data_IF_612201403152
#
_entry.id   IF_612201403152
#
_cell.length_a   1.000
_cell.length_b   1.000
_cell.length_c   1.000
_cell.angle_alpha   90.00
_cell.angle_beta   90.00
_cell.angle_gamma   90.00
#
_symmetry.space_group_name_H-M   'P 1'
#
loop_
_entity.id
_entity.type
_entity.pdbx_description
1 polymer ?
#
# COMPACT_ATOMS: atom_id res chain seq x y z
N UNK A 1 -5.07 25.08 -16.01
CA UNK A 1 -4.11 24.12 -14.93
C UNK A 1 -3.61 23.27 -15.86
N UNK A 2 -2.19 23.18 -16.03
CA UNK A 2 -1.01 22.42 -16.86
C UNK A 2 -1.62 20.95 -16.18
N UNK A 3 -2.18 20.47 -16.90
CA UNK A 3 -2.82 18.76 -16.56
C UNK A 3 -1.21 17.86 -15.75
N UNK A 4 -1.38 17.85 -14.90
CA UNK A 4 -0.14 16.85 -14.42
C UNK A 4 0.16 15.79 -14.97
N UNK A 5 0.82 15.11 -15.40
CA UNK A 5 1.15 13.45 -15.84
C UNK A 5 1.67 12.23 -14.87
N UNK A 6 1.37 11.35 -15.29
CA UNK A 6 1.56 9.90 -14.32
C UNK A 6 2.62 8.97 -15.07
N UNK A 7 3.74 8.86 -14.05
CA UNK A 7 4.60 7.54 -14.59
C UNK A 7 4.07 6.62 -13.26
N UNK A 8 3.69 5.24 -13.88
CA UNK A 8 2.77 4.28 -13.08
C UNK A 8 4.08 2.99 -13.18
N UNK A 9 4.97 2.49 -12.73
CA UNK A 9 5.82 1.97 -12.44
C UNK A 9 4.72 0.10 -11.83
N UNK A 10 4.40 -0.39 -12.14
CA UNK A 10 3.62 -1.88 -12.10
C UNK A 10 1.87 -1.57 -12.35
N UNK A 11 1.35 -1.66 -13.09
CA UNK A 11 0.31 -1.34 -13.80
C UNK A 11 -0.50 -3.08 -13.25
N UNK A 12 -0.16 -3.75 -12.36
CA UNK A 12 -0.81 -4.75 -11.14
C UNK A 12 -1.86 -4.40 -10.90
N UNK A 13 -2.66 -4.91 -10.05
CA UNK A 13 -4.06 -4.87 -9.66
C UNK A 13 -4.57 -3.86 -9.17
N UNK A 14 -3.32 -3.06 -7.88
CA UNK A 14 -3.26 -1.63 -8.09
C UNK A 14 -3.08 -0.43 -8.92
N UNK A 15 -2.24 -0.58 -9.31
CA UNK A 15 -1.68 0.46 -10.55
C UNK A 15 -2.56 0.42 -11.26
N UNK A 16 -3.03 -0.81 -12.29
CA UNK A 16 -4.81 -0.87 -13.49
C UNK A 16 -5.38 0.10 -12.57
N UNK A 17 -6.01 -0.03 -11.74
CA UNK A 17 -7.28 0.88 -10.83
C UNK A 17 -6.65 1.88 -10.92
N UNK A 18 -5.30 2.66 -10.66
CA UNK A 18 -5.10 3.74 -10.47
C UNK A 18 -5.19 4.23 -11.75
N UNK A 19 -4.38 4.12 -12.83
CA UNK A 19 -4.60 4.32 -14.18
C UNK A 19 -5.97 4.42 -14.79
N UNK A 20 -6.84 3.78 -14.34
CA UNK A 20 -8.66 3.58 -15.00
C UNK A 20 -9.14 5.36 -14.53
N UNK A 21 -8.57 5.50 -13.22
CA UNK A 21 -9.53 6.45 -13.00
C UNK A 21 -8.55 7.60 -13.15
N UNK A 22 -6.94 7.78 -13.28
CA UNK A 22 -6.27 8.90 -14.00
C UNK A 22 -7.21 9.31 -15.76
N UNK A 23 -7.11 8.08 -15.98
CA UNK A 23 -7.70 8.34 -17.26
C UNK A 23 -9.18 8.68 -17.15
N UNK A 24 -10.26 8.34 -16.51
CA UNK A 24 -11.50 8.99 -16.23
C UNK A 24 -11.81 10.48 -15.94
N UNK A 25 -10.50 10.90 -15.12
CA UNK A 25 -10.22 12.74 -14.92
C UNK A 25 -9.51 13.20 -15.95
N UNK A 26 -9.43 12.32 -17.26
CA UNK A 26 -8.43 13.15 -18.43
C UNK A 26 -7.59 13.53 -18.14
N UNK A 27 -6.54 12.74 -17.58
CA UNK A 27 -5.25 12.86 -16.84
C UNK A 27 -3.86 12.16 -17.75
N UNK A 28 -3.38 12.24 -17.94
CA UNK A 28 -2.56 11.64 -18.77
C UNK A 28 -1.55 10.44 -18.02
N UNK A 29 -1.50 9.42 -18.20
CA UNK A 29 -0.66 8.49 -18.01
C UNK A 29 -0.02 7.34 -18.57
N UNK A 30 1.27 7.14 -18.79
CA UNK A 30 1.75 5.76 -18.57
C UNK A 30 2.19 4.55 -17.62
N UNK A 31 2.08 3.64 -18.28
CA UNK A 31 3.31 2.77 -16.89
C UNK A 31 3.72 1.17 -17.53
N UNK A 32 4.27 0.56 -16.33
CA UNK A 32 4.96 -0.61 -17.02
C UNK A 32 4.35 -1.84 -16.27
N UNK A 33 4.50 -3.14 -16.86
CA UNK A 33 4.42 -4.29 -16.40
C UNK A 33 5.57 -5.25 -16.12
N UNK A 34 5.50 -6.16 -15.06
CA UNK A 34 6.58 -6.74 -15.37
C UNK A 34 6.94 -7.53 -16.54
N UNK A 35 5.76 -7.81 -17.99
CA UNK A 35 6.06 -8.56 -18.88
C UNK A 35 7.26 -7.34 -20.05
N UNK A 36 6.88 -6.08 -19.63
CA UNK A 36 7.53 -5.50 -20.78
C UNK A 36 8.46 -4.01 -20.07
N UNK A 37 9.03 -4.29 -18.60
CA UNK A 37 9.65 -3.76 -17.76
C UNK A 37 10.36 -4.95 -16.28
N UNK A 38 11.21 -4.93 -16.89
CA UNK A 38 12.45 -5.90 -15.83
C UNK A 38 13.36 -4.71 -14.84
N UNK A 39 13.14 -4.46 -13.53
CA UNK A 39 13.90 -3.80 -12.90
C UNK A 39 15.62 -4.18 -12.78
N UNK A 40 15.66 -5.63 -12.72
CA UNK A 40 17.31 -6.17 -12.91
C UNK A 40 17.63 -5.93 -13.97
N UNK A 41 17.07 -5.85 -15.45
CA UNK A 41 18.18 -5.64 -16.50
C UNK A 41 17.58 -4.47 -17.40
N UNK A 42 16.39 -4.09 -17.18
CA UNK A 42 16.02 -3.05 -18.44
C UNK A 42 16.34 -1.65 -18.06
N UNK A 43 16.83 -0.87 -18.81
CA UNK A 43 16.95 0.57 -18.38
C UNK A 43 15.32 1.33 -17.37
N UNK A 44 15.54 2.01 -16.55
CA UNK A 44 14.12 3.33 -16.27
C UNK A 44 13.57 4.00 -17.49
N UNK A 45 12.60 3.80 -17.26
CA UNK A 45 11.51 4.51 -18.63
C UNK A 45 11.68 6.19 -18.58
N UNK A 46 11.83 6.35 -19.31
CA UNK A 46 12.47 7.85 -20.04
C UNK A 46 11.28 8.95 -20.66
N UNK A 47 10.36 8.18 -20.39
CA UNK A 47 9.23 9.11 -20.92
C UNK A 47 8.68 10.18 -19.32
N UNK A 48 8.59 11.57 -19.75
CA UNK A 48 8.74 12.21 -18.31
C UNK A 48 7.73 12.16 -17.88
N UNK A 49 6.99 12.45 -16.77
CA UNK A 49 5.76 12.60 -15.97
C UNK A 49 6.49 13.46 -14.46
N UNK A 50 5.37 14.12 -14.33
CA UNK A 50 5.13 14.75 -13.17
C UNK A 50 4.95 14.55 -12.00
N UNK A 51 4.40 13.20 -11.44
CA UNK A 51 3.77 12.05 -10.62
C UNK A 51 4.34 11.10 -10.85
N UNK A 52 5.95 10.43 -10.18
CA UNK A 52 6.06 8.91 -10.19
C UNK A 52 5.64 8.05 -9.02
N UNK A 53 4.94 7.43 -9.47
CA UNK A 53 4.00 6.33 -8.63
C UNK A 53 4.86 4.76 -8.53
N UNK A 54 5.53 4.66 -7.60
CA UNK A 54 6.34 3.62 -7.28
C UNK A 54 5.05 2.58 -7.07
N UNK A 55 5.27 1.12 -7.65
CA UNK A 55 4.34 0.20 -6.90
C UNK A 55 4.25 -0.62 -7.19
N UNK A 56 5.83 -1.57 -7.16
CA UNK A 56 6.66 -2.51 -6.91
C UNK A 56 6.51 -3.18 -6.11
N UNK A 57 6.03 -4.94 -5.77
CA UNK A 57 6.00 -5.65 -4.85
C UNK A 57 7.54 -5.46 -4.44
N UNK A 58 8.31 -5.88 -3.25
CA UNK A 58 9.57 -5.71 -2.59
C UNK A 58 10.48 -6.88 -4.05
N UNK A 59 11.05 -6.50 -4.34
CA UNK A 59 12.28 -7.20 -5.27
C UNK A 59 13.69 -7.85 -4.40
N UNK A 60 13.57 -8.76 -3.77
CA UNK A 60 14.58 -9.17 -3.01
C UNK A 60 15.85 -9.68 -3.46
N UNK A 61 15.64 -10.00 -5.13
CA UNK A 61 16.75 -10.46 -5.87
C UNK A 61 17.59 -8.92 -6.27
N UNK A 62 17.23 -7.49 -5.75
CA UNK A 62 17.40 -6.52 -6.17
C UNK A 62 17.85 -5.62 -5.02
N UNK A 63 18.81 -5.32 -4.51
CA UNK A 63 19.83 -4.81 -3.44
C UNK A 63 19.26 -3.08 -3.26
N UNK A 64 18.23 -2.77 -2.32
CA UNK A 64 17.55 -1.60 -2.22
C UNK A 64 18.44 -0.32 -3.11
N UNK A 65 19.83 0.10 -2.32
CA UNK A 65 20.90 0.98 -2.98
C UNK A 65 20.71 0.97 -4.93
N UNK A 66 20.95 -0.25 -5.19
CA UNK A 66 20.53 -0.69 -7.08
C UNK A 66 19.02 -0.23 -7.46
N UNK A 67 18.13 -0.27 -6.48
CA UNK A 67 17.05 -0.15 -6.89
C UNK A 67 16.78 1.49 -6.95
N UNK A 68 16.94 2.27 -5.82
CA UNK A 68 17.09 3.13 -5.86
C UNK A 68 17.91 4.30 -6.78
N UNK A 69 19.14 3.55 -7.18
CA UNK A 69 19.96 4.38 -7.69
C UNK A 69 19.52 4.51 -9.07
N UNK A 70 18.71 3.12 -9.56
CA UNK A 70 18.13 3.49 -10.92
C UNK A 70 17.16 4.28 -11.61
N UNK A 71 16.54 4.70 -10.17
CA UNK A 71 15.18 5.87 -10.57
C UNK A 71 16.24 7.30 -10.98
N UNK A 72 15.63 7.72 -11.93
CA UNK A 72 16.74 9.20 -12.14
C UNK A 72 16.27 10.36 -11.41
N UNK A 73 16.96 11.79 -11.13
CA UNK A 73 16.82 12.56 -10.28
C UNK A 73 15.58 13.74 -10.75
N UNK A 74 15.22 13.38 -12.01
CA UNK A 74 14.89 14.37 -13.21
C UNK A 74 13.28 14.69 -12.67
N UNK A 75 12.81 15.99 -13.09
CA UNK A 75 11.15 15.96 -13.24
C UNK A 75 10.74 16.27 -12.39
N UNK A 76 10.33 15.19 -11.30
CA UNK A 76 9.58 14.67 -10.79
C UNK A 76 8.53 16.04 -9.73
N UNK A 77 7.93 16.12 -9.27
CA UNK A 77 6.99 17.20 -8.55
C UNK A 77 5.96 16.44 -7.56
N UNK A 78 6.12 15.20 -7.74
CA UNK A 78 5.62 14.10 -6.64
C UNK A 78 6.16 12.66 -6.67
N UNK A 79 6.72 12.09 -6.20
CA UNK A 79 7.21 10.56 -6.15
C UNK A 79 6.18 9.80 -5.01
N UNK A 80 5.61 8.98 -5.11
CA UNK A 80 4.95 7.98 -4.42
C UNK A 80 5.00 6.71 -4.04
N UNK A 81 5.51 6.01 -3.43
CA UNK A 81 6.34 4.57 -2.96
C UNK A 81 5.54 4.22 -2.05
N UNK A 82 4.81 2.71 -2.73
CA UNK A 82 3.75 1.99 -1.72
C UNK A 82 4.54 1.00 -1.23
N UNK A 83 4.74 0.73 0.41
CA UNK A 83 5.34 0.42 1.20
C UNK A 83 4.35 -0.78 1.66
N UNK A 84 4.08 -0.94 3.16
CA UNK A 84 2.89 -2.02 3.67
C UNK A 84 3.28 -1.33 5.52
N UNK A 85 2.52 -2.07 6.19
CA UNK A 85 2.15 -1.67 7.82
C UNK A 85 3.02 -2.97 8.14
N UNK A 86 3.33 -4.03 7.32
CA UNK A 86 4.58 -5.31 7.77
C UNK A 86 5.62 -4.56 8.31
N UNK A 87 6.25 -3.52 8.23
CA UNK A 87 7.32 -2.59 8.37
C UNK A 87 7.42 -2.51 10.04
N UNK A 88 5.99 -2.20 10.72
CA UNK A 88 6.47 -2.17 12.18
C UNK A 88 6.03 -3.59 12.95
N UNK A 89 6.67 -4.42 11.69
CA UNK A 89 6.88 -5.70 12.78
C UNK A 89 5.61 -6.47 13.88
N UNK A 90 5.70 -7.25 15.23
CA UNK A 90 5.03 -7.07 16.15
C UNK A 90 4.50 -6.75 16.74
N UNK A 91 4.69 -5.61 17.20
CA UNK A 91 4.59 -4.34 17.86
C UNK A 91 2.70 -4.77 18.01
N UNK A 92 2.52 -3.68 19.26
CA UNK A 92 1.13 -4.01 19.83
C UNK A 92 0.67 -2.57 19.92
N UNK A 93 -1.06 -2.48 20.37
CA UNK A 93 -1.09 -1.60 20.65
C UNK A 93 -1.60 -0.14 19.59
N UNK A 94 -1.53 0.69 19.42
CA UNK A 94 -1.91 2.00 18.48
C UNK A 94 -0.47 2.31 17.97
N UNK A 95 -0.21 2.08 16.40
CA UNK A 95 0.65 2.23 15.74
C UNK A 95 0.11 2.97 14.90
N UNK A 96 1.34 4.08 15.05
CA UNK A 96 0.97 5.44 14.30
C UNK A 96 1.70 5.79 13.15
N UNK A 97 2.07 6.77 11.84
CA UNK A 97 3.29 7.12 11.17
C UNK A 97 4.54 7.24 12.10
N UNK A 98 4.73 8.08 13.49
CA UNK A 98 5.68 8.40 13.93
C UNK A 98 6.02 6.97 14.98
N UNK A 99 5.12 5.63 14.94
CA UNK A 99 5.82 4.63 15.49
C UNK A 99 7.05 4.22 14.49
N UNK A 100 8.25 3.79 15.10
CA UNK A 100 9.41 3.59 15.10
C UNK A 100 9.01 2.03 14.63
N UNK A 101 9.87 1.85 12.88
CA UNK A 101 9.64 0.28 12.24
C UNK A 101 10.18 -1.24 12.90
N UNK A 102 9.86 -2.01 12.72
CA UNK A 102 10.41 -3.24 13.50
C UNK A 102 10.29 -4.12 12.56
N UNK A 103 11.48 -3.99 11.47
CA UNK A 103 11.06 -5.27 10.20
C UNK A 103 11.56 -6.35 10.52
N UNK A 104 10.79 -7.35 10.31
CA UNK A 104 10.87 -8.63 10.68
C UNK A 104 11.32 -9.63 9.75
N UNK A 105 10.63 -9.29 8.53
CA UNK A 105 10.53 -10.39 7.21
C UNK A 105 11.88 -9.41 6.29
N UNK A 106 12.00 -10.29 5.23
CA UNK A 106 13.40 -9.81 4.11
C UNK A 106 12.92 -8.88 4.13
N UNK A 107 11.21 -9.08 3.34
CA UNK A 107 10.76 -8.28 2.69
C UNK A 107 10.51 -7.06 3.19
N UNK A 108 9.70 -6.70 4.64
CA UNK A 108 9.75 -5.81 5.40
C UNK A 108 10.97 -4.83 5.71
N UNK A 109 12.27 -5.34 5.80
CA UNK A 109 13.71 -4.59 5.75
C UNK A 109 13.79 -4.62 4.61
N UNK A 110 13.85 -4.89 3.57
CA UNK A 110 13.48 -3.98 2.24
C UNK A 110 13.19 -3.10 1.87
N UNK A 111 11.74 -3.17 2.47
CA UNK A 111 11.07 -1.64 1.83
C UNK A 111 11.37 -0.38 3.07
N UNK A 112 11.83 -1.26 4.41
CA UNK A 112 12.39 -0.04 5.09
C UNK A 112 13.72 0.95 4.66
N UNK A 113 14.73 -0.28 4.09
CA UNK A 113 15.74 1.03 3.55
C UNK A 113 15.69 1.13 2.48
N UNK A 114 14.85 0.74 1.40
CA UNK A 114 14.23 1.69 0.05
C UNK A 114 13.55 2.97 0.53
N UNK A 115 12.16 3.09 1.77
CA UNK A 115 11.71 4.33 2.25
C UNK A 115 12.84 5.24 2.79
N UNK A 116 13.68 4.76 3.51
CA UNK A 116 14.96 5.79 3.71
C UNK A 116 15.03 6.47 2.53
N UNK A 117 16.41 5.29 1.84
CA UNK A 117 17.07 5.36 0.40
C UNK A 117 16.01 6.70 -0.50
N UNK A 118 14.89 6.69 -0.71
CA UNK A 118 14.23 7.46 -1.64
C UNK A 118 14.02 8.68 -0.72
N UNK A 119 13.87 8.67 0.62
CA UNK A 119 13.55 10.03 1.29
C UNK A 119 14.56 10.79 1.43
N UNK A 120 15.84 10.31 1.37
CA UNK A 120 17.11 11.25 1.26
C UNK A 120 17.30 11.84 -0.11
N UNK A 121 17.23 10.72 -1.37
CA UNK A 121 17.42 11.19 -2.44
C UNK A 121 16.32 12.01 -3.38
N UNK A 122 14.91 12.08 -2.69
CA UNK A 122 13.93 13.16 -3.22
C UNK A 122 13.19 13.85 -2.11
N UNK A 123 13.91 14.30 -0.84
CA UNK A 123 13.99 14.90 -0.34
C UNK A 123 12.21 15.69 -0.59
N UNK A 124 11.23 16.44 0.65
CA UNK A 124 10.11 16.97 0.10
C UNK A 124 9.31 17.04 -0.95
N UNK A 125 9.58 16.08 -2.32
CA UNK A 125 8.68 15.27 -3.28
C UNK A 125 8.06 13.78 -3.00
N UNK A 126 8.73 12.78 -1.91
CA UNK A 126 8.43 11.64 -1.31
C UNK A 126 7.35 11.54 -0.42
N UNK A 127 6.07 10.78 -1.12
CA UNK A 127 4.94 10.02 -0.02
C UNK A 127 5.42 8.70 0.16
N UNK A 128 5.58 8.22 1.06
CA UNK A 128 5.42 6.86 1.42
C UNK A 128 3.96 6.81 1.65
N UNK A 129 3.41 5.65 1.25
CA UNK A 129 1.95 4.79 1.58
C UNK A 129 2.51 3.80 2.07
N UNK A 130 1.93 3.26 3.41
CA UNK A 130 2.17 1.89 4.24
C UNK A 130 0.54 1.53 4.03
N UNK A 131 -0.05 0.85 2.99
CA UNK A 131 -1.28 0.22 3.22
C UNK A 131 -1.81 -1.07 4.16
N UNK A 132 -2.09 -1.54 4.50
CA UNK A 132 -2.82 -2.14 5.58
C UNK A 132 -3.42 -3.52 4.42
N UNK A 133 -3.60 -4.63 4.56
CA UNK A 133 -4.29 -5.80 3.98
C UNK A 133 -5.01 -5.45 2.86
N UNK A 134 -4.52 -5.42 1.82
CA UNK A 134 -6.01 -5.10 0.63
C UNK A 134 -6.48 -5.96 0.27
N UNK A 135 -7.97 -5.44 0.29
CA UNK A 135 -9.11 -6.10 0.01
C UNK A 135 -9.28 -5.40 -1.67
N UNK A 136 -10.90 -5.80 -2.04
CA UNK A 136 -11.47 -5.74 -3.16
C UNK A 136 -11.85 -6.45 -4.74
N UNK A 137 -13.05 -6.32 -4.77
CA UNK A 137 -13.40 -7.44 -5.87
C UNK A 137 -12.58 -8.82 -5.14
N UNK A 138 -12.15 -9.28 -6.04
CA UNK A 138 -11.90 -11.00 -5.75
C UNK A 138 -11.14 -10.95 -4.88
N UNK A 139 -10.02 -9.93 -4.41
CA UNK A 139 -9.10 -10.14 -3.30
C UNK A 139 -9.61 -9.42 -2.15
N UNK A 140 -9.37 -11.15 -1.52
CA UNK A 140 -9.49 -11.02 -0.01
C UNK A 140 -8.67 -11.71 0.82
N UNK A 141 -7.87 -11.56 2.21
CA UNK A 141 -7.60 -12.54 2.65
C UNK A 141 -7.84 -13.78 3.38
N UNK A 142 -9.51 -13.51 3.68
CA UNK A 142 -10.38 -14.70 4.08
C UNK A 142 -10.26 -15.89 3.11
N UNK A 143 -10.28 -15.72 1.45
CA UNK A 143 -10.19 -17.11 0.54
C UNK A 143 -8.65 -17.63 1.07
N UNK A 144 -7.57 -17.21 1.43
CA UNK A 144 -6.20 -17.94 1.27
C UNK A 144 -6.46 -18.35 2.82
N UNK A 145 -6.97 -17.71 4.15
CA UNK A 145 -7.12 -18.41 5.51
C UNK A 145 -8.11 -19.64 5.53
N UNK A 146 -8.91 -19.19 4.84
CA UNK A 146 -10.22 -20.55 4.61
C UNK A 146 -9.69 -21.83 3.83
N UNK A 147 -8.73 -21.56 2.31
CA UNK A 147 -7.90 -22.83 2.34
C UNK A 147 -6.75 -23.11 3.09
N UNK A 148 -6.20 -22.77 3.39
CA UNK A 148 -5.20 -22.82 4.05
C UNK A 148 -5.48 -24.07 5.03
N UNK A 149 -6.92 -24.15 5.89
CA UNK A 149 -6.72 -24.99 7.06
C UNK A 149 -6.14 -24.50 8.82
N UNK A 150 -5.28 -23.02 8.75
CA UNK A 150 -4.29 -23.06 9.32
C UNK A 150 -4.95 -21.70 10.23
N UNK A 151 -5.12 -22.19 11.48
CA UNK A 151 -5.82 -21.35 12.49
C UNK A 151 -4.89 -19.80 12.71
N UNK A 152 -5.76 -18.92 12.70
CA UNK A 152 -4.99 -17.33 12.62
C UNK A 152 -5.76 -16.64 14.09
N UNK A 153 -4.86 -15.52 15.05
CA UNK A 153 -5.41 -15.09 16.29
C UNK A 153 -6.90 -14.38 16.18
N UNK A 154 -7.69 -15.01 16.28
CA UNK A 154 -9.15 -14.48 16.11
C UNK A 154 -9.44 -13.34 16.35
N UNK A 155 -9.25 -12.66 17.82
CA UNK A 155 -9.19 -11.69 18.75
C UNK A 155 -8.65 -10.81 18.55
N UNK A 156 -7.34 -10.69 17.60
CA UNK A 156 -6.33 -9.11 16.76
C UNK A 156 -7.79 -8.93 16.07
N UNK A 157 -7.06 -7.49 15.63
CA UNK A 157 -7.98 -6.66 14.87
C UNK A 157 -7.40 -7.22 13.74
N UNK A 158 -7.65 -6.63 12.33
CA UNK A 158 -8.14 -6.84 10.99
C UNK A 158 -7.55 -5.20 10.88
N UNK A 159 -6.30 -4.89 10.02
CA UNK A 159 -5.77 -3.93 9.61
C UNK A 159 -6.00 -3.82 7.75
N UNK A 160 -6.75 -3.58 7.30
CA UNK A 160 -7.37 -3.75 5.90
C UNK A 160 -7.08 -2.14 5.18
N UNK A 161 -7.27 -2.26 3.80
CA UNK A 161 -7.90 -1.25 2.96
C UNK A 161 -8.34 -1.62 1.90
N UNK A 162 -9.58 -0.84 1.28
CA UNK A 162 -10.40 -1.32 0.07
C UNK A 162 -9.35 -0.77 -1.08
N UNK A 163 -9.46 -1.68 -2.47
CA UNK A 163 -8.48 -0.82 -3.47
C UNK A 163 -9.18 0.65 -3.80
N UNK A 164 -10.35 0.26 -3.67
CA UNK A 164 -11.11 2.01 -4.15
C UNK A 164 -10.49 2.85 -3.43
N UNK A 165 -10.59 3.07 -2.21
CA UNK A 165 -10.24 4.08 -0.98
C UNK A 165 -8.83 4.38 -1.15
N UNK A 166 -7.79 3.51 -1.40
CA UNK A 166 -6.38 3.07 -1.73
C UNK A 166 -6.24 4.02 -3.07
N UNK A 167 -6.41 3.59 -3.81
CA UNK A 167 -6.62 4.92 -5.73
C UNK A 167 -7.19 6.65 -4.83
N UNK A 168 -8.01 6.78 -3.94
CA UNK A 168 -8.51 8.29 -4.20
C UNK A 168 -7.43 8.54 -3.28
N UNK A 169 -6.24 7.72 -1.72
CA UNK A 169 -5.35 8.14 -1.02
C UNK A 169 -4.66 8.30 -1.89
N UNK A 170 -3.90 7.68 -2.92
CA UNK A 170 -2.90 7.96 -3.43
C UNK A 170 -3.00 8.99 -4.33
N UNK A 171 -4.38 9.18 -4.99
CA UNK A 171 -4.71 10.85 -5.35
C UNK A 171 -4.84 11.99 -5.04
N UNK A 172 -5.42 11.68 -3.55
CA UNK A 172 -5.37 13.19 -2.53
C UNK A 172 -3.77 13.30 -2.00
N UNK A 173 -2.65 11.85 -1.79
CA UNK A 173 -1.59 12.65 -1.39
C UNK A 173 -0.59 13.37 -3.29
N UNK A 174 -0.62 12.68 -4.00
CA UNK A 174 -0.62 13.88 -5.31
C UNK A 174 -0.73 14.96 -5.09
N UNK A 175 -2.53 15.02 -4.49
CA UNK A 175 -2.89 16.85 -4.98
C UNK A 175 -2.49 17.28 -3.99
N UNK A 176 -2.10 16.67 -2.54
CA UNK A 176 -1.53 17.90 -1.63
C UNK A 176 -0.64 18.81 -1.87
N UNK A 177 -0.78 19.84 -1.48
CA UNK A 177 -0.04 21.40 -1.74
C UNK A 177 2.00 20.78 -1.48
N UNK A 178 2.03 20.30 0.04
CA UNK A 178 2.95 19.50 0.36
C UNK A 178 3.42 17.93 0.40
N UNK A 179 4.44 17.49 0.42
CA UNK A 179 4.46 15.77 0.50
C UNK A 179 4.38 15.30 2.33
N UNK A 180 3.60 14.57 2.00
CA UNK A 180 3.14 13.69 3.51
C UNK A 180 4.36 12.93 3.35
N UNK A 181 5.24 12.85 4.61
CA UNK A 181 6.30 12.09 4.06
C UNK A 181 5.87 10.59 3.98
N UNK A 182 5.13 10.21 5.38
CA UNK A 182 4.73 8.61 5.32
C UNK A 182 2.69 8.91 5.55
N UNK A 183 2.16 7.85 5.23
CA UNK A 183 0.86 7.87 5.58
C UNK A 183 0.28 6.05 5.68
N UNK A 184 0.04 5.93 6.79
CA UNK A 184 -0.55 4.67 7.07
C UNK A 184 -1.96 4.74 5.90
N UNK A 185 -2.44 3.62 5.12
CA UNK A 185 -3.16 3.51 4.65
C UNK A 185 -3.98 2.35 4.88
N UNK A 186 -4.97 2.43 6.18
CA UNK A 186 -5.52 1.24 6.85
C UNK A 186 -7.30 2.20 7.05
N UNK A 187 -7.93 1.12 6.83
CA UNK A 187 -9.40 1.98 7.25
C UNK A 187 -9.62 2.22 8.63
N UNK A 188 -10.64 2.97 9.12
CA UNK A 188 -10.82 3.21 10.67
C UNK A 188 -11.34 2.00 11.50
N UNK A 189 -12.16 1.04 10.25
CA UNK A 189 -12.41 0.00 10.71
C UNK A 189 -12.12 -1.32 11.29
N UNK A 190 -11.86 -1.81 12.32
CA UNK A 190 -10.32 -2.86 12.83
C UNK A 190 -11.75 -3.69 13.42
N UNK A 191 -12.55 -4.74 13.02
CA UNK A 191 -13.06 -5.68 13.63
C UNK A 191 -12.34 -6.70 14.01
N UNK A 192 -12.31 -7.65 15.63
CA UNK A 192 -11.24 -8.73 15.17
C UNK A 192 -11.50 -9.68 13.94
N UNK A 193 -10.77 -10.08 13.76
CA UNK A 193 -10.61 -11.28 12.50
C UNK A 193 -11.55 -12.44 12.32
N UNK A 194 -11.94 -12.95 13.52
CA UNK A 194 -12.90 -14.10 13.95
C UNK A 194 -14.03 -13.54 13.37
N UNK A 195 -14.51 -11.97 13.94
CA UNK A 195 -15.90 -11.48 13.09
C UNK A 195 -16.00 -11.18 11.68
N UNK A 196 -14.64 -10.39 11.17
CA UNK A 196 -14.80 -9.88 9.65
C UNK A 196 -14.44 -10.96 8.78
N UNK A 197 -13.59 -11.92 9.30
CA UNK A 197 -13.40 -13.32 8.15
C UNK A 197 -14.70 -14.12 8.18
N UNK A 198 -15.15 -14.70 9.54
CA UNK A 198 -16.18 -15.38 9.38
C UNK A 198 -17.59 -14.84 9.34
N UNK A 199 -17.71 -13.98 9.18
CA UNK A 199 -18.97 -12.85 8.08
C UNK A 199 -18.64 -13.35 6.81
N UNK A 200 -17.64 -12.91 6.20
CA UNK A 200 -16.98 -12.53 5.06
C UNK A 200 -17.13 -13.98 4.31
N UNK A 201 -17.06 -14.94 4.96
CA UNK A 201 -16.84 -16.35 4.50
C UNK A 201 -17.96 -16.88 3.93
N UNK A 202 -19.09 -16.89 5.66
CA UNK A 202 -20.35 -17.49 5.41
C UNK A 202 -21.67 -16.44 4.30
N UNK A 203 -21.47 -15.35 3.93
CA UNK A 203 -22.00 -14.83 3.18
C UNK A 203 -21.93 -15.01 1.99
N UNK A 204 -20.52 -16.31 1.80
CA UNK A 204 -20.37 -16.35 0.78
C UNK A 204 -20.52 -18.03 0.16
N UNK A 205 -20.98 -18.68 1.71
CA UNK A 205 -21.05 -20.30 1.19
C UNK A 205 -19.46 -20.78 1.23
N UNK A 206 -18.18 -20.33 1.56
CA UNK A 206 -16.95 -20.79 1.85
C UNK A 206 -16.58 -21.53 2.81
N UNK A 207 -15.66 -22.05 2.54
CA UNK A 207 -15.36 -22.99 3.97
C UNK A 207 -15.10 -22.26 5.34
N UNK A 208 -15.25 -22.22 6.43
CA UNK A 208 -14.80 -21.70 7.55
C UNK A 208 -13.55 -21.00 7.83
N UNK A 209 -12.90 -20.03 8.47
CA UNK A 209 -11.61 -19.83 9.13
C UNK A 209 -11.54 -20.58 9.83
N UNK A 210 -10.30 -20.66 9.82
CA UNK A 210 -9.73 -21.52 11.60
C UNK A 210 -9.35 -20.23 12.45
N UNK A 211 -9.76 -20.42 13.82
CA UNK A 211 -9.75 -19.27 14.70
C UNK A 211 -8.79 -19.95 16.29
N UNK A 212 -7.83 -19.41 16.87
CA UNK A 212 -7.37 -19.16 18.32
C UNK A 212 -8.10 -18.16 18.92
N UNK A 213 -8.43 -18.55 20.50
CA UNK A 213 -8.82 -17.94 21.19
C UNK A 213 -7.35 -17.35 21.90
N UNK A 214 -6.70 -17.31 21.69
CA UNK A 214 -5.25 -16.66 21.78
C UNK A 214 -5.49 -15.38 22.47
N UNK A 215 -4.69 -14.52 23.56
CA UNK A 215 -5.10 -13.29 23.72
C UNK A 215 -3.68 -12.85 23.02
N UNK A 216 -3.92 -13.13 22.01
CA UNK A 216 -2.16 -12.18 21.02
C UNK A 216 -2.15 -10.62 21.32
N UNK A 217 -1.22 -10.15 22.03
CA UNK A 217 -1.21 -8.38 21.68
C UNK A 217 -1.83 -8.29 20.18
N UNK A 218 -2.91 -6.91 20.51
CA UNK A 218 -3.43 -7.41 18.95
C UNK A 218 -2.64 -5.73 18.85
N UNK A 219 -2.59 -5.49 17.20
CA UNK A 219 -1.75 -4.00 16.74
C UNK A 219 -2.97 -3.23 16.05
N UNK A 220 -3.29 -2.37 16.05
CA UNK A 220 -4.64 -1.46 15.82
C UNK A 220 -3.61 -0.59 14.98
N UNK A 221 -3.32 -0.34 13.63
CA UNK A 221 -2.49 0.84 12.93
C UNK A 221 -3.77 1.92 12.42
N UNK A 222 -2.81 3.09 12.84
CA UNK A 222 -3.88 4.33 12.31
C UNK A 222 -3.33 5.08 11.82
N UNK A 223 -4.12 6.38 11.33
CA UNK A 223 -3.04 7.24 10.19
C UNK A 223 -3.88 8.59 11.18
N UNK A 224 -2.37 9.40 11.30
CA UNK A 224 -2.54 10.76 11.72
C UNK A 224 -2.96 11.67 10.62
N UNK A 225 -2.72 11.15 9.45
CA UNK A 225 -2.90 12.09 8.15
C UNK A 225 -3.64 11.97 7.27
N UNK A 226 -4.75 10.72 7.35
CA UNK A 226 -5.68 10.42 6.83
C UNK A 226 -6.67 11.49 7.01
N UNK A 227 -7.23 11.88 8.50
CA UNK A 227 -8.76 12.26 8.66
C UNK A 227 -7.98 13.96 7.78
N UNK A 228 -7.01 14.22 7.61
CA UNK A 228 -6.47 15.87 6.44
C UNK A 228 -7.19 15.75 5.62
N UNK A 229 -6.61 14.49 4.39
CA UNK A 229 -6.57 14.26 3.51
C UNK A 229 -7.68 13.50 2.60
N UNK A 230 -8.19 12.30 3.11
CA UNK A 230 -9.09 11.63 2.96
C UNK A 230 -10.01 10.94 4.17
N UNK A 231 -11.11 11.63 4.18
CA UNK A 231 -12.08 11.40 5.45
C UNK A 231 -13.44 11.01 5.23
N UNK A 232 -13.78 11.22 3.39
CA UNK A 232 -15.26 10.61 2.89
C UNK A 232 -14.47 9.25 2.66
N UNK A 233 -14.95 7.81 2.98
CA UNK A 233 -14.24 6.63 2.89
C UNK A 233 -15.61 6.38 1.85
N UNK A 234 -15.21 5.60 0.71
CA UNK A 234 -15.93 5.07 -0.17
C UNK A 234 -16.41 3.70 0.54
N UNK A 235 -15.27 3.01 1.17
CA UNK A 235 -15.72 1.60 1.88
C UNK A 235 -15.40 1.54 3.51
N UNK A 236 -16.02 2.43 4.05
CA UNK A 236 -15.74 2.68 5.34
C UNK A 236 -15.67 1.11 6.20
N UNK A 237 -16.58 0.29 5.71
CA UNK A 237 -17.01 -1.22 6.10
C UNK A 237 -15.96 -2.51 5.51
N UNK A 238 -15.29 -1.87 4.48
CA UNK A 238 -14.52 -2.75 3.57
C UNK A 238 -15.54 -3.89 2.76
N UNK A 239 -16.84 -3.24 2.68
CA UNK A 239 -17.83 -3.92 1.53
C UNK A 239 -18.05 -3.76 0.35
#
# INVERSE_FOLDING_TARGET
MVKQTWGIIGLGWLGQKLSEHLSQKGIENWGTRSQDFDWGCDDFPTKPCDVLFLNTPPLLQINPENFVAKIPTGGYRRIIFISSISVYGNQAGSITEQTTTEPMTDSARWLVAVENLLSEKFTGKLTVIRPGGLVGGDRHPAKSLSQSQRPCAGNSAVNLIHRDDLVQIIWAAAQAESAWPVINAVTPFHPAKKEYYGEWTAARGMAPVLFTDTQEPSKIVRSDVLPKIYSSWLRPRLD
#
